data_IF_880363509392
#
_entry.id   IF_880363509392
#
_cell.length_a   1.000
_cell.length_b   1.000
_cell.length_c   1.000
_cell.angle_alpha   90.00
_cell.angle_beta   90.00
_cell.angle_gamma   90.00
#
_symmetry.space_group_name_H-M   'P 1'
#
loop_
_entity.id
_entity.type
_entity.pdbx_description
1 polymer ?
#
# COMPACT_ATOMS: atom_id res chain seq x y z
N UNK A 1 -27.15 -11.08 -10.18
CA UNK A 1 -27.39 -10.04 -8.55
C UNK A 1 -27.38 -8.99 -9.30
N UNK A 2 -27.90 -7.90 -8.72
CA UNK A 2 -28.65 -6.85 -8.92
C UNK A 2 -27.19 -5.93 -8.53
N UNK A 3 -26.45 -5.01 -9.41
CA UNK A 3 -25.64 -4.12 -9.17
C UNK A 3 -25.43 -3.28 -7.90
N UNK A 4 -26.63 -2.56 -8.06
CA UNK A 4 -27.21 -2.05 -7.09
C UNK A 4 -28.71 -2.15 -6.99
N UNK A 5 -29.30 -2.46 -5.57
CA UNK A 5 -30.67 -2.77 -5.52
C UNK A 5 -31.27 -1.92 -3.69
N UNK A 6 -32.59 -1.68 -3.85
CA UNK A 6 -33.01 -1.29 -2.10
C UNK A 6 -32.67 -0.10 -1.92
N UNK A 7 -30.97 0.42 -2.38
CA UNK A 7 -30.61 1.20 -1.69
C UNK A 7 -31.34 2.83 -1.79
N UNK A 8 -31.16 3.47 -0.59
CA UNK A 8 -32.19 5.03 -0.67
C UNK A 8 -31.39 5.65 -1.41
N UNK A 9 -31.62 6.95 -1.79
CA UNK A 9 -31.30 7.90 -2.87
C UNK A 9 -31.12 8.73 -1.89
N UNK A 10 -29.65 9.33 -1.99
CA UNK A 10 -29.36 10.49 -1.35
C UNK A 10 -28.94 11.74 -1.50
N UNK A 11 -30.15 12.83 -1.58
CA UNK A 11 -30.57 14.23 -2.33
C UNK A 11 -28.90 15.06 -2.44
N UNK A 12 -28.65 15.07 -4.09
CA UNK A 12 -27.78 15.68 -3.85
C UNK A 12 -26.17 15.22 -3.89
N UNK A 13 -25.90 14.03 -4.23
CA UNK A 13 -25.04 13.37 -3.85
C UNK A 13 -24.75 11.95 -5.04
N UNK A 14 -24.41 11.59 -5.30
CA UNK A 14 -24.05 10.58 -6.14
C UNK A 14 -24.24 9.19 -5.40
N UNK A 15 -25.11 8.40 -5.55
CA UNK A 15 -25.34 7.31 -4.83
C UNK A 15 -24.54 6.20 -4.13
N UNK A 16 -24.71 5.85 -3.08
CA UNK A 16 -23.54 4.75 -2.55
C UNK A 16 -23.52 3.78 -2.77
N UNK A 17 -23.87 3.07 -4.08
CA UNK A 17 -23.70 1.96 -4.80
C UNK A 17 -22.98 2.64 -5.64
N UNK A 18 -22.90 3.60 -6.71
CA UNK A 18 -21.60 4.46 -7.45
C UNK A 18 -20.30 4.74 -6.57
N UNK A 19 -20.82 5.15 -5.85
CA UNK A 19 -19.23 4.88 -4.88
C UNK A 19 -18.57 3.17 -4.85
N UNK A 20 -19.30 2.46 -4.14
CA UNK A 20 -19.11 1.05 -4.59
C UNK A 20 -18.67 0.21 -5.82
N UNK A 21 -19.22 0.85 -7.03
CA UNK A 21 -18.87 0.28 -8.05
C UNK A 21 -18.45 0.57 -8.82
N UNK A 22 -17.77 2.42 -8.87
CA UNK A 22 -17.30 3.28 -9.62
C UNK A 22 -15.86 3.98 -9.08
N UNK A 23 -15.98 4.44 -7.86
CA UNK A 23 -15.22 5.16 -6.93
C UNK A 23 -13.78 4.55 -6.19
N UNK A 24 -14.57 3.80 -5.90
CA UNK A 24 -13.67 3.16 -4.51
C UNK A 24 -12.82 1.96 -5.21
N UNK A 25 -12.85 1.40 -6.31
CA UNK A 25 -12.44 0.29 -7.57
C UNK A 25 -11.57 1.45 -8.04
N UNK A 26 -11.67 2.69 -8.14
CA UNK A 26 -10.82 3.42 -9.20
C UNK A 26 -9.29 3.57 -8.87
N UNK A 27 -9.02 3.63 -7.48
CA UNK A 27 -7.61 3.54 -6.88
C UNK A 27 -7.24 2.29 -7.10
N UNK A 28 -7.98 0.76 -7.04
CA UNK A 28 -7.41 -0.39 -7.24
C UNK A 28 -6.98 0.07 -9.32
N UNK A 29 -7.95 0.24 -10.18
CA UNK A 29 -7.77 0.33 -11.80
C UNK A 29 -6.43 1.39 -12.12
N UNK A 30 -6.63 2.22 -11.18
CA UNK A 30 -5.19 3.45 -11.13
C UNK A 30 -4.04 2.20 -11.19
N UNK A 31 -3.98 1.57 -9.88
CA UNK A 31 -3.01 0.91 -9.31
C UNK A 31 -2.62 0.11 -10.50
N UNK A 32 -3.57 -0.89 -11.09
CA UNK A 32 -3.36 -2.24 -12.04
C UNK A 32 -2.81 -1.44 -13.54
N UNK A 33 -3.14 -0.22 -14.01
CA UNK A 33 -2.61 0.67 -15.15
C UNK A 33 -1.32 0.68 -14.61
N UNK A 34 -0.69 1.13 -13.55
CA UNK A 34 0.43 1.66 -13.21
C UNK A 34 1.51 0.32 -13.08
N UNK A 35 1.19 -0.81 -12.97
CA UNK A 35 1.36 -1.52 -12.66
C UNK A 35 2.42 -2.40 -13.95
N UNK A 36 2.43 -2.38 -15.23
CA UNK A 36 3.46 -2.26 -16.16
C UNK A 36 4.76 -1.01 -16.57
N UNK A 37 4.17 -0.21 -16.45
CA UNK A 37 5.25 1.03 -15.95
C UNK A 37 6.36 0.68 -14.41
N UNK A 38 5.82 0.59 -13.15
CA UNK A 38 6.57 0.26 -12.29
C UNK A 38 7.17 -0.98 -12.20
N UNK A 39 6.47 -1.93 -13.15
CA UNK A 39 7.60 -3.35 -13.15
C UNK A 39 8.75 -2.95 -14.21
N UNK A 40 8.90 -2.24 -15.22
CA UNK A 40 9.74 -1.83 -16.33
C UNK A 40 10.91 -0.91 -15.58
N UNK A 41 10.39 0.34 -14.60
CA UNK A 41 11.08 1.02 -13.36
C UNK A 41 11.92 -0.14 -12.60
N UNK A 42 11.17 -0.82 -12.56
CA UNK A 42 11.85 -1.75 -11.12
C UNK A 42 13.19 -2.86 -11.84
N UNK A 43 12.58 -3.29 -12.75
CA UNK A 43 13.26 -3.86 -13.76
C UNK A 43 14.94 -3.25 -14.18
N UNK A 44 15.19 -2.22 -14.05
CA UNK A 44 16.09 -1.41 -14.53
C UNK A 44 17.23 -1.08 -13.31
N UNK A 45 16.68 -1.15 -12.05
CA UNK A 45 17.05 -1.05 -10.65
C UNK A 45 17.31 -2.31 -9.97
N UNK A 46 17.15 -3.94 -10.46
CA UNK A 46 17.53 -4.65 -9.95
C UNK A 46 18.87 -4.66 -8.80
N UNK A 47 20.04 -3.29 -9.03
CA UNK A 47 21.31 -4.00 -8.97
C UNK A 47 21.20 -3.04 -7.21
N UNK A 48 20.36 -2.72 -6.54
CA UNK A 48 20.47 -2.13 -5.21
C UNK A 48 20.75 -3.02 -4.47
N UNK A 49 22.05 -3.75 -3.23
CA UNK A 49 21.95 -4.35 -2.63
C UNK A 49 20.61 -4.05 -1.47
N UNK A 50 20.46 -5.43 -0.42
CA UNK A 50 19.35 -5.94 -0.13
C UNK A 50 19.68 -5.12 1.61
N UNK A 51 19.68 -3.70 1.82
CA UNK A 51 19.79 -2.86 2.98
C UNK A 51 19.18 -3.39 4.38
N UNK A 52 20.51 -4.16 5.20
CA UNK A 52 20.39 -5.01 6.09
C UNK A 52 19.20 -4.31 7.21
N UNK A 53 17.95 -5.12 7.05
CA UNK A 53 16.62 -4.40 7.76
C UNK A 53 16.42 -4.57 9.27
N UNK A 54 16.52 -3.14 9.60
CA UNK A 54 16.67 -2.98 11.04
C UNK A 54 15.56 -3.42 12.08
N UNK A 55 15.94 -3.81 13.19
CA UNK A 55 14.76 -4.36 14.12
C UNK A 55 13.86 -3.32 14.73
N UNK A 56 13.61 -1.76 13.82
CA UNK A 56 12.76 -0.99 14.19
C UNK A 56 12.01 -1.46 12.43
N UNK A 57 12.43 -1.75 11.05
CA UNK A 57 11.56 -1.87 9.92
C UNK A 57 11.04 -3.28 10.06
N UNK A 58 11.84 -4.45 10.88
CA UNK A 58 11.50 -5.36 10.92
C UNK A 58 9.58 -5.16 11.17
N UNK A 59 9.99 -4.95 13.14
CA UNK A 59 8.52 -4.44 13.67
C UNK A 59 7.31 -3.75 12.91
N UNK A 60 7.89 -2.55 11.91
CA UNK A 60 7.23 -1.95 10.89
C UNK A 60 6.58 -3.14 10.01
N UNK A 61 6.58 -3.58 9.09
CA UNK A 61 6.45 -4.57 8.54
C UNK A 61 5.48 -5.81 9.19
N UNK A 62 5.86 -6.18 10.54
CA UNK A 62 4.80 -6.95 11.20
C UNK A 62 3.76 -6.35 11.61
N UNK A 63 3.98 -4.90 12.10
CA UNK A 63 2.59 -4.25 12.15
C UNK A 63 1.95 -4.08 10.34
N UNK A 64 2.07 -3.47 9.48
CA UNK A 64 1.70 -3.42 8.03
C UNK A 64 1.23 -4.66 7.81
N UNK A 65 2.04 -5.82 7.58
CA UNK A 65 0.41 -7.22 8.29
C UNK A 65 -0.47 -7.67 8.55
N UNK A 66 -0.35 -7.04 10.33
CA UNK A 66 -1.49 -7.09 10.91
C UNK A 66 -2.58 -6.55 10.64
N UNK A 67 -2.18 -4.65 9.98
CA UNK A 67 -3.29 -3.92 10.04
C UNK A 67 -4.10 -4.45 7.89
N UNK A 68 -3.30 -4.93 7.18
CA UNK A 68 -3.30 -5.55 6.13
C UNK A 68 -4.43 -6.63 5.85
N UNK A 69 -4.20 -7.38 6.65
CA UNK A 69 -5.38 -8.60 7.24
C UNK A 69 -6.65 -8.03 7.91
N UNK A 70 -6.19 -7.28 8.93
CA UNK A 70 -7.43 -6.57 9.35
C UNK A 70 -8.33 -5.83 8.44
N UNK A 71 -7.65 -5.36 7.37
CA UNK A 71 -8.20 -4.67 6.65
C UNK A 71 -9.10 -5.18 5.25
N UNK A 72 -8.45 -6.44 5.32
CA UNK A 72 -9.08 -7.54 4.31
C UNK A 72 -10.44 -7.89 4.50
N UNK A 73 -10.14 -8.24 6.44
CA UNK A 73 -11.22 -9.27 7.23
C UNK A 73 -12.41 -8.41 6.73
N UNK A 74 -11.99 -6.36 6.95
CA UNK A 74 -13.02 -5.43 7.22
C UNK A 74 -14.16 -5.45 5.97
N UNK A 75 -13.21 -5.55 4.93
CA UNK A 75 -13.74 -5.71 3.21
C UNK A 75 -14.42 -6.85 3.21
N UNK A 76 -13.84 -8.00 4.03
CA UNK A 76 -15.09 -9.00 3.55
C UNK A 76 -16.44 -8.58 4.47
N UNK A 77 -16.09 -8.41 5.50
CA UNK A 77 -16.84 -8.16 6.60
C UNK A 77 -18.29 -7.50 5.95
N UNK A 78 -18.21 -6.38 5.45
CA UNK A 78 -18.68 -5.10 4.22
C UNK A 78 -19.20 -5.95 3.59
N UNK A 79 -18.91 -6.45 2.70
CA UNK A 79 -19.03 -7.32 1.11
C UNK A 79 -20.70 -8.37 1.97
N UNK A 80 -20.29 -9.31 3.00
CA UNK A 80 -21.04 -10.07 3.54
C UNK A 80 -21.98 -9.18 4.08
N UNK A 81 -22.05 -8.30 5.22
CA UNK A 81 -23.61 -7.77 5.51
C UNK A 81 -24.53 -7.28 4.44
N UNK A 82 -23.58 -6.23 3.06
CA UNK A 82 -24.49 -5.84 2.32
C UNK A 82 -25.14 -7.27 1.11
N UNK A 83 -24.36 -8.20 1.25
CA UNK A 83 -25.25 -9.08 0.46
C UNK A 83 -25.89 -10.05 1.35
N UNK A 84 -26.20 -9.93 2.76
CA UNK A 84 -27.17 -10.76 3.58
C UNK A 84 -28.62 -9.69 3.40
N UNK A 85 -28.34 -8.70 3.24
CA UNK A 85 -28.93 -7.10 3.08
C UNK A 85 -29.63 -6.97 2.00
N UNK A 86 -29.22 -7.64 1.08
CA UNK A 86 -29.31 -7.12 -0.54
C UNK A 86 -29.26 -6.20 -1.14
N UNK A 87 -28.47 -5.25 -0.47
CA UNK A 87 -28.04 -3.80 -0.68
C UNK A 87 -27.24 -3.54 -2.13
N UNK A 88 -26.63 -5.28 -2.78
CA UNK A 88 -26.12 -4.75 -3.48
C UNK A 88 -24.35 -4.85 -3.22
N UNK A 89 -23.36 -5.37 -3.93
CA UNK A 89 -22.10 -5.84 -3.62
C UNK A 89 -21.25 -4.91 -4.29
N UNK A 90 -22.14 -4.55 -5.45
CA UNK A 90 -21.30 -3.61 -6.37
C UNK A 90 -19.71 -4.06 -6.85
N UNK A 91 -18.98 -2.93 -7.19
CA UNK A 91 -17.21 -3.71 -7.12
C UNK A 91 -16.14 -3.67 -6.12
N UNK A 92 -16.94 -3.86 -4.77
CA UNK A 92 -16.17 -3.65 -3.78
C UNK A 92 -15.23 -5.23 -3.86
N UNK A 93 -15.42 -6.34 -4.51
CA UNK A 93 -14.41 -7.17 -4.30
C UNK A 93 -12.66 -7.52 -5.45
N UNK A 94 -13.25 -6.26 -6.02
CA UNK A 94 -12.30 -5.78 -7.27
C UNK A 94 -11.30 -5.14 -6.27
N UNK A 95 -11.60 -4.00 -5.10
CA UNK A 95 -10.53 -3.46 -4.17
C UNK A 95 -9.71 -4.50 -3.53
N UNK A 96 -10.66 -5.81 -2.99
CA UNK A 96 -9.57 -6.83 -2.45
C UNK A 96 -8.64 -7.09 -3.29
N UNK A 97 -8.48 -7.16 -4.57
CA UNK A 97 -7.70 -7.65 -5.80
C UNK A 97 -6.48 -6.72 -5.55
N UNK A 98 -6.92 -5.27 -5.87
CA UNK A 98 -5.80 -3.73 -5.27
C UNK A 98 -4.86 -3.75 -4.43
N UNK A 99 -6.06 -4.63 -3.02
CA UNK A 99 -4.89 -4.63 -1.75
C UNK A 99 -4.12 -5.61 -2.04
N UNK A 100 -4.76 -7.31 -2.45
CA UNK A 100 -3.66 -7.95 -2.59
C UNK A 100 -2.22 -7.40 -3.65
N UNK A 101 -2.53 -6.77 -4.58
CA UNK A 101 -1.71 -6.50 -5.15
C UNK A 101 -0.55 -5.19 -4.77
N UNK A 102 -0.99 -4.89 -3.70
CA UNK A 102 -0.25 -3.72 -2.86
C UNK A 102 0.46 -4.48 -1.33
N UNK A 103 -0.38 -5.80 -1.25
CA UNK A 103 0.82 -6.68 -0.46
C UNK A 103 2.05 -7.05 -1.11
N UNK A 104 1.25 -7.69 -2.74
CA UNK A 104 2.64 -8.21 -3.11
C UNK A 104 3.95 -6.75 -3.70
N UNK A 105 3.57 -5.86 -4.13
CA UNK A 105 4.40 -5.01 -4.14
C UNK A 105 5.23 -3.92 -2.75
N UNK A 106 4.79 -4.31 -1.66
CA UNK A 106 5.45 -4.51 -0.60
C UNK A 106 6.51 -5.51 -0.23
N UNK A 107 6.42 -6.58 -0.78
CA UNK A 107 6.53 -7.69 -0.47
C UNK A 107 7.92 -7.77 -1.57
N UNK A 108 7.72 -7.07 -2.71
CA UNK A 108 9.09 -7.14 -3.68
C UNK A 108 9.57 -6.04 -3.77
N UNK A 109 9.65 -5.39 -2.31
CA UNK A 109 9.55 -3.74 -2.67
C UNK A 109 11.02 -3.24 -2.51
N UNK A 110 12.02 -3.10 -3.64
CA UNK A 110 13.57 -2.86 -3.93
C UNK A 110 13.21 -1.07 -3.87
N UNK A 111 12.64 -0.29 -5.05
CA UNK A 111 12.57 1.11 -5.01
C UNK A 111 11.53 1.87 -5.51
N UNK A 112 9.95 1.28 -5.69
CA UNK A 112 8.75 2.04 -5.88
C UNK A 112 7.90 2.25 -5.27
N UNK A 113 8.23 3.29 -4.68
CA UNK A 113 7.23 4.13 -3.37
C UNK A 113 5.95 4.78 -4.01
N UNK A 114 6.26 5.66 -5.37
CA UNK A 114 5.29 6.07 -5.23
C UNK A 114 3.58 5.79 -5.75
N UNK A 115 3.70 4.39 -6.32
CA UNK A 115 2.37 4.39 -6.86
C UNK A 115 1.76 3.51 -5.67
N UNK A 116 2.30 3.49 -4.61
CA UNK A 116 1.29 2.47 -3.59
C UNK A 116 1.44 3.55 -2.80
N UNK A 117 1.92 5.34 -2.37
CA UNK A 117 1.56 5.85 -1.44
C UNK A 117 0.31 6.94 -2.13
N UNK A 118 0.14 7.00 -3.68
CA UNK A 118 -1.04 7.60 -4.43
C UNK A 118 -2.08 6.27 -4.52
N UNK A 119 -1.53 4.89 -4.46
CA UNK A 119 -3.15 4.17 -4.14
C UNK A 119 -4.06 4.18 -2.92
N UNK A 120 -2.94 4.20 -1.54
CA UNK A 120 -3.46 4.55 -0.55
C UNK A 120 -4.41 5.91 -0.27
N UNK A 121 -3.53 6.81 -0.84
CA UNK A 121 -4.27 8.05 -0.72
C UNK A 121 -5.37 8.62 -1.44
N UNK A 122 -5.23 7.76 -2.79
CA UNK A 122 -6.52 7.69 -3.21
C UNK A 122 -7.78 6.59 -2.65
N UNK A 123 -7.20 5.73 -1.57
CA UNK A 123 -8.28 5.23 -1.23
C UNK A 123 -8.68 5.84 0.04
N UNK A 124 -7.98 6.69 0.73
CA UNK A 124 -8.76 7.34 2.05
C UNK A 124 -9.50 8.69 1.53
N UNK A 125 -9.33 9.19 0.63
CA UNK A 125 -10.16 10.29 -0.20
C UNK A 125 -11.54 9.72 -0.80
N UNK A 126 -11.28 8.15 -1.01
CA UNK A 126 -12.95 7.84 -1.85
C UNK A 126 -13.30 7.36 -0.63
N UNK A 127 -12.96 6.62 0.30
CA UNK A 127 -13.87 5.79 2.03
C UNK A 127 -14.10 7.04 2.50
N UNK A 128 -13.65 8.32 2.62
CA UNK A 128 -13.76 9.58 3.24
C UNK A 128 -14.93 10.28 2.70
N UNK A 129 -15.02 10.07 1.10
CA UNK A 129 -16.16 10.53 0.81
C UNK A 129 -17.53 9.76 1.32
N UNK A 130 -17.19 8.32 1.14
CA UNK A 130 -18.05 7.08 1.00
C UNK A 130 -18.79 7.56 2.51
N UNK A 131 -17.63 7.22 3.47
CA UNK A 131 -17.69 7.67 4.79
C UNK A 131 -19.03 9.23 5.22
N UNK A 132 -18.39 10.01 4.90
CA UNK A 132 -19.77 11.12 4.83
C UNK A 132 -20.72 10.95 4.21
N UNK A 133 -21.13 10.34 3.16
CA UNK A 133 -22.61 10.41 2.72
C UNK A 133 -23.22 9.48 3.66
N UNK A 134 -22.50 8.21 4.26
CA UNK A 134 -23.21 7.20 5.30
C UNK A 134 -23.63 8.45 6.60
N UNK A 135 -22.81 9.27 6.92
CA UNK A 135 -23.50 10.20 7.93
C UNK A 135 -24.87 10.78 7.37
N UNK A 136 -25.27 10.83 6.37
CA UNK A 136 -27.00 11.25 6.03
C UNK A 136 -27.51 10.14 5.92
N UNK A 137 -27.33 8.94 6.40
CA UNK A 137 -28.25 7.67 5.82
C UNK A 137 -28.98 7.70 7.72
N UNK A 138 -30.17 7.39 7.49
CA UNK A 138 -31.36 7.34 8.70
C UNK A 138 -30.44 6.14 9.66
N UNK A 139 -29.89 6.23 10.92
CA UNK A 139 -29.60 5.29 12.06
C UNK A 139 -30.59 3.95 12.10
N UNK A 140 -31.64 3.84 11.82
CA UNK A 140 -32.70 2.65 11.59
C UNK A 140 -33.05 2.80 10.25
N UNK A 141 -32.73 1.56 9.54
CA UNK A 141 -33.46 1.36 8.21
C UNK A 141 -34.33 0.07 8.77
N UNK A 142 -35.26 -0.60 7.84
CA UNK A 142 -35.84 -1.40 7.81
C UNK A 142 -35.30 -2.99 7.72
N UNK A 143 -34.04 -3.00 6.92
CA UNK A 143 -33.39 -3.69 6.51
C UNK A 143 -32.42 -4.16 7.49
N UNK A 144 -31.71 -5.48 7.51
CA UNK A 144 -30.65 -6.32 8.08
C UNK A 144 -29.65 -5.70 8.88
N UNK A 145 -28.99 -4.28 7.98
CA UNK A 145 -27.44 -3.89 8.16
C UNK A 145 -27.69 -2.16 8.32
N UNK A 146 -27.83 -1.87 9.50
CA UNK A 146 -28.76 -0.33 9.72
C UNK A 146 -27.58 0.67 9.76
N UNK A 147 -27.85 1.82 8.39
CA UNK A 147 -26.50 3.20 8.71
C UNK A 147 -25.85 3.10 9.38
N UNK A 148 -25.74 3.42 10.83
CA UNK A 148 -24.79 3.05 12.24
C UNK A 148 -23.90 2.01 11.94
N UNK A 149 -24.13 0.90 11.56
CA UNK A 149 -22.99 -0.51 11.54
C UNK A 149 -21.96 -0.03 10.51
N UNK A 150 -23.05 -0.01 9.54
CA UNK A 150 -22.67 0.36 7.95
C UNK A 150 -21.21 1.53 7.81
N UNK A 151 -21.98 2.80 8.64
CA UNK A 151 -20.97 4.40 8.95
C UNK A 151 -19.89 3.50 9.95
N UNK A 152 -20.00 2.70 10.77
CA UNK A 152 -19.27 2.29 11.94
C UNK A 152 -17.66 1.18 10.62
N UNK A 153 -18.13 0.08 10.32
CA UNK A 153 -17.68 -0.68 9.32
C UNK A 153 -16.04 0.23 8.78
N UNK A 154 -17.08 1.44 7.74
CA UNK A 154 -16.57 1.99 6.59
C UNK A 154 -15.28 2.99 7.38
N UNK A 155 -15.72 3.70 8.43
CA UNK A 155 -14.74 4.36 9.31
C UNK A 155 -13.70 3.66 10.18
N UNK A 156 -13.52 1.80 10.01
CA UNK A 156 -12.59 1.75 10.39
C UNK A 156 -12.06 1.07 9.14
N UNK A 157 -12.27 1.14 8.44
CA UNK A 157 -11.79 0.77 6.76
C UNK A 157 -11.33 2.03 6.53
N UNK A 158 -11.25 3.07 6.92
CA UNK A 158 -10.67 4.63 6.53
C UNK A 158 -9.68 4.62 7.57
N UNK A 159 -9.80 4.10 8.76
CA UNK A 159 -8.54 4.38 9.63
C UNK A 159 -7.01 3.39 9.61
N UNK A 160 -8.01 2.42 8.70
CA UNK A 160 -6.77 1.33 8.27
C UNK A 160 -5.99 1.56 6.75
N UNK A 161 -6.71 2.51 6.11
CA UNK A 161 -6.34 2.98 5.16
C UNK A 161 -5.47 3.95 5.28
N UNK A 162 -6.05 5.08 6.43
CA UNK A 162 -5.13 5.75 6.97
C UNK A 162 -3.91 6.14 7.27
N UNK A 163 -4.06 4.73 8.14
CA UNK A 163 -2.45 4.39 9.08
C UNK A 163 -1.55 3.46 7.83
N UNK A 164 -1.74 2.89 6.46
CA UNK A 164 -0.95 2.96 5.55
C UNK A 164 -0.65 4.04 4.86
N UNK A 165 -1.39 5.32 4.84
CA UNK A 165 -0.87 6.26 4.28
C UNK A 165 0.25 7.25 5.30
N UNK A 166 -0.17 6.81 6.13
CA UNK A 166 1.27 7.51 7.29
C UNK A 166 2.54 6.21 7.43
N UNK A 167 2.10 4.72 7.10
CA UNK A 167 3.18 4.25 7.10
C UNK A 167 4.24 4.07 6.06
N UNK A 168 3.34 4.10 4.86
CA UNK A 168 4.00 4.42 3.18
C UNK A 168 4.87 5.86 3.23
N UNK A 169 4.29 7.07 4.01
CA UNK A 169 4.97 8.15 4.05
C UNK A 169 5.92 8.35 5.20
N UNK A 170 6.05 7.54 6.34
CA UNK A 170 7.69 7.67 7.04
C UNK A 170 8.20 6.38 6.22
N UNK A 171 7.82 5.69 5.88
CA UNK A 171 9.00 4.90 5.17
C UNK A 171 9.52 5.71 3.81
N UNK A 172 9.26 6.24 3.12
CA UNK A 172 9.18 7.11 2.05
C UNK A 172 10.35 8.23 3.05
N UNK A 173 9.61 8.75 3.72
CA UNK A 173 11.09 9.88 4.71
C UNK A 173 12.52 9.15 5.01
N UNK A 174 12.24 7.92 5.77
CA UNK A 174 13.60 7.23 5.77
C UNK A 174 14.35 6.81 5.19
N UNK A 175 13.91 6.45 3.83
CA UNK A 175 14.63 6.22 2.45
C UNK A 175 15.06 7.20 2.18
N UNK A 176 14.44 8.71 1.53
CA UNK A 176 14.55 9.54 1.48
C UNK A 176 15.97 10.02 2.02
N UNK A 177 16.22 10.10 3.30
CA UNK A 177 16.73 10.58 4.81
C UNK A 177 18.60 9.63 4.61
N UNK A 178 18.00 8.27 3.85
CA UNK A 178 18.58 7.61 3.53
C UNK A 178 19.78 7.83 2.11
N UNK A 179 19.11 8.41 1.33
CA UNK A 179 19.44 8.52 -0.15
C UNK A 179 20.57 9.63 0.09
N UNK A 180 19.64 10.30 1.17
CA UNK A 180 20.65 11.75 1.03
C UNK A 180 21.97 11.69 1.54
N UNK A 181 22.06 11.15 2.28
CA UNK A 181 23.63 11.06 3.69
C UNK A 181 24.44 10.08 2.64
N UNK A 182 23.61 9.40 1.58
CA UNK A 182 24.67 8.48 0.74
C UNK A 182 25.12 8.94 -0.40
N UNK A 183 24.38 9.98 -1.11
CA UNK A 183 25.15 11.69 -1.97
C UNK A 183 25.82 11.95 -1.38
N UNK A 184 25.77 12.69 0.14
CA UNK A 184 26.40 13.49 0.67
C UNK A 184 27.93 12.80 0.93
N UNK A 185 27.62 11.44 1.23
CA UNK A 185 29.16 10.56 1.58
C UNK A 185 29.90 10.43 0.49
N UNK A 186 29.01 10.39 -1.07
CA UNK A 186 29.98 10.26 -2.61
C UNK A 186 30.47 11.38 -2.87
N UNK A 187 30.30 12.53 -2.30
CA UNK A 187 30.47 14.05 -2.89
C UNK A 187 31.99 14.10 -1.86
N UNK A 188 31.90 13.66 -1.11
CA UNK A 188 32.62 13.84 0.26
C UNK A 188 34.26 12.68 -0.28
N UNK A 189 33.59 11.69 -0.79
CA UNK A 189 34.62 11.12 -1.27
C UNK A 189 34.49 10.44 -2.60
N UNK A 190 35.03 11.68 -3.52
CA UNK A 190 35.07 11.15 -4.93
C UNK A 190 35.72 9.53 -5.30
N UNK A 191 36.82 9.47 -4.99
CA UNK A 191 37.57 8.47 -4.89
C UNK A 191 37.11 6.62 -4.91
N UNK A 192 35.64 6.80 -4.23
CA UNK A 192 35.12 5.51 -3.67
C UNK A 192 33.95 5.87 -5.13
N UNK A 193 33.43 6.99 -5.56
CA UNK A 193 32.65 6.58 -7.07
C UNK A 193 33.33 6.12 -7.98
N UNK A 194 34.98 6.17 -8.21
CA UNK A 194 35.96 5.93 -9.74
C UNK A 194 35.78 4.46 -9.32
N UNK A 195 35.76 3.55 -8.32
CA UNK A 195 35.39 2.02 -8.73
C UNK A 195 36.90 1.32 -8.64
N UNK A 196 37.69 2.24 -8.37
CA UNK A 196 39.29 1.93 -8.12
C UNK A 196 39.45 1.86 -6.82
N UNK A 197 38.39 0.61 -5.77
CA UNK A 197 38.92 0.13 -5.13
C UNK A 197 40.53 -0.23 -4.91
N UNK A 198 41.52 -0.36 -4.84
CA UNK A 198 42.87 -0.61 -5.02
C UNK A 198 42.86 -2.42 -4.44
N UNK A 199 43.29 -3.14 -5.53
CA UNK A 199 43.16 -4.08 -5.68
C UNK A 199 44.34 -5.01 -4.24
N UNK A 200 43.70 -5.39 -3.04
CA UNK A 200 45.15 -5.15 -1.84
C UNK A 200 46.05 -6.31 -2.43
N UNK A 201 47.17 -5.92 -2.62
CA UNK A 201 48.15 -6.77 -2.32
C UNK A 201 48.74 -8.13 -2.18
N UNK A 202 48.29 -9.04 -3.51
CA UNK A 202 48.54 -10.66 -3.23
C UNK A 202 49.23 -10.61 -2.17
N UNK A 203 49.28 -11.45 -1.54
CA UNK A 203 50.39 -11.64 -0.04
C UNK A 203 51.70 -12.69 -0.89
N UNK A 204 52.55 -12.27 -1.53
CA UNK A 204 53.25 -12.85 -1.86
C UNK A 204 54.18 -14.12 -0.81
N UNK A 205 53.89 -14.99 -1.70
CA UNK A 205 54.41 -16.22 -0.52
C UNK A 205 55.47 -16.65 -1.00
N UNK A 206 56.67 -15.93 -0.35
CA UNK A 206 58.15 -16.13 -0.01
C UNK A 206 58.62 -16.48 0.61
N UNK A 207 59.27 -17.67 1.06
CA UNK A 207 59.95 -18.41 0.13
C UNK A 207 60.16 -19.77 0.44
N UNK A 208 60.44 -20.95 -0.27
CA UNK A 208 60.50 -22.44 -0.03
C UNK A 208 62.14 -22.63 -0.29
N UNK A 209 62.66 -23.59 0.76
CA UNK A 209 64.67 -23.66 0.78
C UNK A 209 65.15 -22.48 0.55
N UNK A 210 65.99 -22.46 1.50
CA UNK A 210 67.25 -23.64 2.07
C UNK A 210 68.15 -23.54 3.49
N UNK A 211 69.23 -24.29 4.11
CA UNK A 211 69.63 -25.40 3.53
C UNK A 211 70.21 -26.10 4.73
N UNK A 212 70.17 -27.18 5.17
CA UNK A 212 71.01 -28.02 6.01
C UNK A 212 70.20 -28.57 7.42
#
# INVERSE_FOLDING_TARGET
>A
MLLCSNRTPVTGSPSTCTLDVVVIPLASWILMASLPLTVIVCSKRRQALPLSRTRLQKKIWILYLVLIVADIAMTVLEIARLAVAQLGVGLLPFNTVGLIIAVVLVGIRGSTFMPLFFFWLLLVIFQAIKVHQLMYLPSKTPDQYPGSDQLLDNAIMLGLESSFVLLDTYDSIVHWKHRLRTHDALVMHPALSEGNLPLQPTSEVTDTTTTK
#
